data_IF_598019655154
#
_entry.id   IF_598019655154
#
_cell.length_a   1.000
_cell.length_b   1.000
_cell.length_c   1.000
_cell.angle_alpha   90.00
_cell.angle_beta   90.00
_cell.angle_gamma   90.00
#
_symmetry.space_group_name_H-M   'P 1'
#
loop_
_entity.id
_entity.type
_entity.pdbx_description
1 polymer ?
#
# COMPACT_ATOMS: atom_id res chain seq x y z
N UNK A 1 -17.58 19.05 -6.83
CA UNK A 1 -16.31 19.09 -6.53
C UNK A 1 -15.31 18.00 -6.66
N UNK A 2 -14.44 18.39 -6.63
CA UNK A 2 -13.12 17.54 -6.28
C UNK A 2 -12.85 17.26 -4.83
N UNK A 3 -12.79 16.37 -4.07
CA UNK A 3 -12.32 16.15 -2.72
C UNK A 3 -10.87 16.29 -2.78
N UNK A 4 -9.71 17.00 -2.32
CA UNK A 4 -8.36 17.06 -2.40
C UNK A 4 -8.32 16.65 -0.55
N UNK A 5 -7.02 15.58 -0.79
CA UNK A 5 -6.80 15.35 0.40
C UNK A 5 -4.99 16.15 0.25
N UNK A 6 -4.87 17.05 0.92
CA UNK A 6 -3.14 17.30 1.30
C UNK A 6 -2.51 16.23 1.95
N UNK A 7 -2.79 16.19 3.04
CA UNK A 7 -1.39 15.12 3.67
C UNK A 7 -2.10 14.25 4.05
N UNK A 8 -2.83 13.24 2.75
CA UNK A 8 -3.02 11.82 3.48
C UNK A 8 -4.65 11.56 3.15
N UNK A 9 -4.91 10.96 2.68
CA UNK A 9 -6.71 10.67 2.65
C UNK A 9 -7.18 9.70 4.50
N UNK A 10 -8.26 10.65 4.70
CA UNK A 10 -9.33 10.44 5.59
C UNK A 10 -10.41 9.44 5.75
N UNK A 11 -9.83 8.43 5.49
CA UNK A 11 -11.25 7.20 5.46
C UNK A 11 -10.78 6.20 6.85
N UNK A 12 -12.16 6.15 7.16
CA UNK A 12 -12.64 5.05 8.34
C UNK A 12 -12.86 3.92 7.47
N UNK A 13 -12.36 2.97 8.40
CA UNK A 13 -12.29 0.85 7.44
C UNK A 13 -12.45 0.41 9.29
N UNK A 14 -13.12 -0.35 9.37
CA UNK A 14 -13.18 -1.06 10.09
C UNK A 14 -13.72 -2.39 9.38
N UNK A 15 -13.77 -4.17 10.14
CA UNK A 15 -14.23 -4.98 10.01
C UNK A 15 -15.14 -5.59 11.13
N UNK A 16 -14.90 -4.42 12.47
CA UNK A 16 -15.83 -4.88 13.52
C UNK A 16 -17.20 -4.28 13.51
N UNK A 17 -18.47 -5.11 13.35
CA UNK A 17 -19.71 -4.41 13.67
C UNK A 17 -19.77 -4.03 13.95
N UNK A 18 -19.20 -3.84 15.65
CA UNK A 18 -20.26 -2.80 16.78
C UNK A 18 -19.54 -1.96 16.99
N UNK A 19 -18.33 -1.83 16.35
CA UNK A 19 -17.40 -0.51 15.84
C UNK A 19 -18.16 0.26 14.51
N UNK A 20 -18.40 -0.28 14.08
CA UNK A 20 -19.40 0.12 12.85
C UNK A 20 -20.63 0.56 13.16
N UNK A 21 -21.25 -0.06 14.00
CA UNK A 21 -22.78 0.31 14.04
C UNK A 21 -22.38 1.84 15.42
N UNK A 22 -21.58 1.70 15.98
CA UNK A 22 -21.59 2.77 17.02
C UNK A 22 -21.15 3.91 16.13
N UNK A 23 -20.44 3.99 15.48
CA UNK A 23 -19.67 5.28 14.55
C UNK A 23 -21.22 5.59 13.80
N UNK A 24 -21.44 5.07 13.09
CA UNK A 24 -22.78 5.29 12.29
C UNK A 24 -24.14 6.11 13.49
N UNK A 25 -24.16 6.35 14.60
CA UNK A 25 -25.07 6.96 15.26
C UNK A 25 -24.25 8.62 15.10
N UNK A 26 -23.15 9.09 14.85
CA UNK A 26 -22.71 10.44 14.66
C UNK A 26 -22.62 10.94 13.54
N UNK A 27 -21.99 10.13 12.63
CA UNK A 27 -22.13 10.01 11.36
C UNK A 27 -22.50 9.27 10.20
N UNK A 28 -23.13 9.49 8.89
CA UNK A 28 -23.16 8.75 7.88
C UNK A 28 -22.32 8.88 7.13
N UNK A 29 -22.05 7.28 6.72
CA UNK A 29 -20.48 6.93 5.96
C UNK A 29 -21.13 6.43 4.11
N UNK A 30 -20.42 6.79 3.33
CA UNK A 30 -20.79 7.07 1.82
C UNK A 30 -20.72 5.79 1.19
N UNK A 31 -20.28 4.54 1.95
CA UNK A 31 -19.66 2.99 1.59
C UNK A 31 -18.58 3.38 0.34
N UNK A 32 -17.99 4.17 0.14
CA UNK A 32 -16.72 4.63 -0.23
C UNK A 32 -15.52 3.41 -0.33
N UNK A 33 -15.53 2.77 -1.56
CA UNK A 33 -14.23 1.33 -1.79
C UNK A 33 -13.30 2.86 -2.04
N UNK A 34 -12.11 2.33 -1.48
CA UNK A 34 -10.79 2.87 -1.23
C UNK A 34 -9.75 2.39 -2.42
N UNK A 35 -9.36 2.71 -3.29
CA UNK A 35 -8.30 2.28 -4.36
C UNK A 35 -7.14 3.05 -5.06
N UNK A 36 -6.48 3.32 -3.90
CA UNK A 36 -5.34 4.10 -4.19
C UNK A 36 -4.82 3.29 -5.45
N UNK A 37 -4.49 4.89 -6.42
CA UNK A 37 -3.55 4.29 -7.15
C UNK A 37 -2.21 5.41 -6.99
N UNK A 38 -0.53 4.90 -7.41
CA UNK A 38 0.23 5.89 -7.28
C UNK A 38 0.75 6.28 -8.73
N UNK A 39 1.24 7.84 -8.63
CA UNK A 39 1.63 7.96 -10.26
C UNK A 39 3.27 7.86 -9.56
N UNK A 40 4.49 7.31 -10.38
CA UNK A 40 5.44 7.47 -10.69
C UNK A 40 6.21 7.57 -12.03
N UNK A 41 6.71 8.43 -11.71
CA UNK A 41 7.54 8.51 -13.41
C UNK A 41 6.75 8.33 -14.64
N UNK A 42 5.55 9.20 -15.14
CA UNK A 42 4.15 8.56 -15.54
C UNK A 42 3.40 7.31 -15.92
N UNK A 43 3.79 6.51 -14.92
CA UNK A 43 3.14 5.06 -14.80
C UNK A 43 1.98 5.03 -13.63
N UNK A 44 1.14 3.89 -13.60
CA UNK A 44 0.20 4.19 -12.56
C UNK A 44 0.59 2.88 -11.77
N UNK A 45 0.78 2.62 -10.95
CA UNK A 45 0.57 1.32 -9.79
C UNK A 45 -0.55 1.53 -8.73
N UNK A 46 -1.19 -0.05 -9.01
CA UNK A 46 -2.37 0.06 -7.77
C UNK A 46 -1.02 -0.23 -6.08
N UNK A 47 -1.98 0.41 -5.59
CA UNK A 47 -2.05 0.19 -4.06
C UNK A 47 -2.97 -0.03 -3.50
N UNK A 48 -2.70 -1.31 -2.36
CA UNK A 48 -1.41 -1.89 -1.59
C UNK A 48 -0.69 -2.38 -2.94
N UNK A 49 0.57 -2.38 -2.37
CA UNK A 49 0.83 -3.80 -3.52
C UNK A 49 1.09 -4.81 -3.94
N UNK A 50 0.85 -5.40 -4.96
CA UNK A 50 0.04 -6.32 -5.70
C UNK A 50 0.09 -7.09 -6.64
N UNK A 51 0.12 -8.24 -7.32
CA UNK A 51 0.64 -9.01 -8.40
C UNK A 51 0.90 -8.27 -9.90
N UNK A 52 -0.63 -7.36 -9.79
CA UNK A 52 -0.28 -6.22 -10.75
C UNK A 52 0.67 -5.02 -10.80
N UNK A 53 0.79 -5.09 -9.55
CA UNK A 53 2.22 -3.76 -9.28
C UNK A 53 3.52 -4.01 -9.58
N UNK A 54 3.58 -5.50 -9.21
CA UNK A 54 4.68 -6.37 -9.30
C UNK A 54 5.36 -6.84 -10.99
N UNK A 55 3.80 -7.18 -12.02
CA UNK A 55 4.09 -7.76 -13.03
C UNK A 55 4.41 -6.18 -14.33
N UNK A 56 3.94 -5.26 -13.33
CA UNK A 56 3.89 -3.41 -14.08
C UNK A 56 5.07 -3.38 -13.69
N UNK A 57 6.21 -3.37 -12.44
CA UNK A 57 7.49 -2.94 -12.43
C UNK A 57 8.45 -3.66 -12.72
N UNK A 58 8.36 -5.04 -13.11
CA UNK A 58 9.42 -6.01 -13.22
C UNK A 58 8.75 -7.18 -14.13
N UNK A 59 8.20 -7.06 -14.72
CA UNK A 59 7.59 -7.59 -15.85
C UNK A 59 7.12 -9.59 -15.47
N UNK A 60 7.16 -9.64 -14.36
CA UNK A 60 6.65 -11.36 -14.08
C UNK A 60 5.52 -11.32 -13.56
N UNK A 61 5.17 -12.93 -13.71
CA UNK A 61 3.87 -13.27 -14.05
C UNK A 61 3.71 -13.90 -12.59
N UNK A 62 4.32 -14.12 -11.10
CA UNK A 62 4.00 -15.57 -10.55
C UNK A 62 4.41 -15.03 -9.11
N UNK A 63 3.82 -14.97 -8.36
CA UNK A 63 4.19 -14.81 -6.72
C UNK A 63 5.65 -15.47 -6.48
N UNK A 64 6.31 -16.00 -6.64
CA UNK A 64 7.44 -16.63 -6.62
C UNK A 64 8.65 -15.79 -7.20
N UNK A 65 8.49 -15.50 -8.51
CA UNK A 65 9.50 -14.64 -8.63
C UNK A 65 8.91 -13.45 -8.14
N UNK A 66 8.05 -12.63 -7.87
CA UNK A 66 8.16 -11.68 -6.85
C UNK A 66 8.60 -11.73 -6.00
N UNK A 67 8.82 -12.79 -4.66
CA UNK A 67 9.40 -13.27 -4.09
C UNK A 67 11.24 -13.76 -4.15
N UNK A 68 11.89 -13.93 -5.31
CA UNK A 68 12.93 -13.86 -5.10
C UNK A 68 13.46 -12.76 -5.46
N UNK A 69 12.75 -11.75 -6.47
CA UNK A 69 13.46 -10.63 -6.86
C UNK A 69 13.75 -9.35 -5.29
N UNK A 70 12.26 -9.84 -4.34
CA UNK A 70 12.88 -8.65 -3.08
C UNK A 70 13.38 -9.38 -2.02
N UNK A 71 13.63 -10.76 -2.42
CA UNK A 71 14.70 -11.94 -1.63
C UNK A 71 16.33 -11.02 -1.84
N UNK A 72 16.22 -11.23 -3.23
CA UNK A 72 17.83 -10.52 -3.76
C UNK A 72 18.39 -9.24 -3.81
N UNK A 73 16.78 -8.06 -3.93
CA UNK A 73 17.07 -6.69 -3.47
C UNK A 73 17.22 -6.88 -1.96
N UNK A 74 16.99 -7.48 -0.56
CA UNK A 74 17.01 -7.50 0.62
C UNK A 74 18.43 -7.90 1.18
N UNK A 75 19.04 -9.03 0.24
CA UNK A 75 20.56 -9.35 0.26
C UNK A 75 21.67 -8.33 -0.44
N UNK A 76 20.89 -7.99 -1.25
CA UNK A 76 21.98 -6.96 -1.95
C UNK A 76 22.47 -5.64 -1.09
N UNK A 77 21.34 -5.15 -0.47
CA UNK A 77 21.30 -3.64 0.77
C UNK A 77 22.15 -4.15 2.28
N UNK A 78 22.38 -5.44 2.10
CA UNK A 78 23.65 -6.05 3.32
C UNK A 78 22.97 -5.16 4.75
N UNK A 79 21.71 -4.83 5.02
CA UNK A 79 20.97 -4.19 5.79
C UNK A 79 20.40 -5.80 7.11
N UNK A 80 21.66 -6.17 8.30
CA UNK A 80 20.92 -6.64 8.85
C UNK A 80 20.08 -6.29 10.21
N UNK A 81 20.24 -5.03 10.47
CA UNK A 81 19.14 -4.51 11.42
C UNK A 81 19.15 -3.36 11.21
N UNK A 82 17.86 -2.51 10.80
CA UNK A 82 17.27 -1.03 10.34
C UNK A 82 17.93 -0.20 11.23
N UNK A 83 18.74 0.56 11.54
CA UNK A 83 18.64 1.41 12.50
C UNK A 83 17.40 2.99 12.80
N UNK A 84 16.74 3.05 11.23
CA UNK A 84 15.71 4.02 11.26
C UNK A 84 14.83 3.62 10.22
N UNK A 85 14.21 4.54 10.53
CA UNK A 85 12.58 4.78 9.60
C UNK A 85 13.17 4.27 7.96
N UNK A 86 13.87 5.28 7.73
CA UNK A 86 14.72 4.74 5.92
C UNK A 86 15.49 3.29 5.98
N UNK A 87 15.93 2.94 6.74
CA UNK A 87 16.79 1.73 6.33
C UNK A 87 15.83 0.90 6.64
N UNK A 88 15.01 0.94 7.94
CA UNK A 88 13.45 -0.12 7.80
C UNK A 88 12.47 -0.11 6.58
N UNK A 89 12.28 0.66 6.08
CA UNK A 89 11.74 1.33 4.49
C UNK A 89 12.42 0.56 3.45
N UNK A 90 14.03 0.44 3.36
CA UNK A 90 14.80 -0.06 2.66
C UNK A 90 14.70 -1.96 2.49
N UNK A 91 14.50 -2.19 3.34
CA UNK A 91 14.13 -3.36 3.77
C UNK A 91 13.06 -4.27 3.59
N UNK A 92 11.91 -3.70 3.69
CA UNK A 92 10.73 -3.72 3.29
C UNK A 92 10.18 -3.80 2.08
N UNK A 93 10.92 -3.43 1.23
CA UNK A 93 10.05 -2.82 -0.19
C UNK A 93 10.86 -4.37 -0.97
#
# INVERSE_FOLDING_TARGET
GINVHVYGAHIFHTSDKFIWDYINEFAEFNNYINSPIAKYKNELYNLPFNMNTFSKMWGISTPQEAKDIIAAQIADLNITEPKNLITCRKRCI
#
